data_IF_058754606585
#
_entry.id   IF_058754606585
#
_cell.length_a   1.000
_cell.length_b   1.000
_cell.length_c   1.000
_cell.angle_alpha   90.00
_cell.angle_beta   90.00
_cell.angle_gamma   90.00
#
_symmetry.space_group_name_H-M   'P 1'
#
loop_
_entity.id
_entity.type
_entity.pdbx_description
1 polymer ?
#
# COMPACT_ATOMS: atom_id res chain seq x y z
N UNK A 1 -44.05 -6.37 4.21
CA UNK A 1 -42.89 -7.24 5.20
C UNK A 1 -41.55 -7.14 4.16
N UNK A 2 -40.81 -6.32 4.58
CA UNK A 2 -38.87 -6.47 3.64
C UNK A 2 -38.29 -7.50 4.52
N UNK A 3 -38.07 -8.47 3.94
CA UNK A 3 -36.86 -9.16 4.62
C UNK A 3 -35.83 -8.64 4.07
N UNK A 4 -35.05 -8.51 4.87
CA UNK A 4 -33.03 -8.31 4.97
C UNK A 4 -32.69 -9.33 4.13
N UNK A 5 -31.37 -9.24 3.61
CA UNK A 5 -30.47 -10.55 3.33
C UNK A 5 -29.98 -10.63 4.09
N UNK A 6 -29.11 -11.88 4.34
CA UNK A 6 -28.36 -12.20 5.78
C UNK A 6 -27.53 -11.22 5.66
N UNK A 7 -26.46 -10.85 6.91
CA UNK A 7 -25.28 -10.21 6.81
C UNK A 7 -23.84 -10.76 5.97
N UNK A 8 -23.52 -10.50 5.45
CA UNK A 8 -22.14 -10.75 4.81
C UNK A 8 -21.18 -10.63 5.33
N UNK A 9 -20.44 -11.95 6.10
CA UNK A 9 -19.22 -11.90 6.73
C UNK A 9 -18.23 -12.09 5.85
N UNK A 10 -17.96 -11.31 5.37
CA UNK A 10 -16.35 -10.78 4.87
C UNK A 10 -15.40 -11.45 5.20
N UNK A 11 -14.80 -12.70 5.28
CA UNK A 11 -13.06 -12.82 5.82
C UNK A 11 -12.17 -12.21 4.95
N UNK A 12 -11.91 -11.48 5.65
CA UNK A 12 -10.36 -9.91 5.42
C UNK A 12 -8.99 -11.80 5.97
N UNK A 13 -9.25 -12.35 4.84
CA UNK A 13 -8.28 -12.82 4.79
C UNK A 13 -6.63 -12.28 4.68
N UNK A 14 -5.61 -12.35 5.97
CA UNK A 14 -4.11 -11.24 5.96
C UNK A 14 -3.92 -11.45 4.40
N UNK A 15 -2.98 -10.46 3.70
CA UNK A 15 -1.98 -10.36 2.72
C UNK A 15 -1.24 -11.64 3.00
N UNK A 16 -1.06 -12.79 2.22
CA UNK A 16 -0.09 -13.75 1.64
C UNK A 16 1.39 -13.29 1.25
N UNK A 17 1.14 -11.97 0.49
CA UNK A 17 2.37 -11.53 -0.42
C UNK A 17 2.58 -10.02 0.04
N UNK A 18 3.57 -9.68 -0.50
CA UNK A 18 4.16 -8.35 -0.56
C UNK A 18 3.18 -8.49 -1.84
N UNK A 19 2.67 -6.54 -1.74
CA UNK A 19 2.54 -6.04 -2.95
C UNK A 19 3.06 -4.15 -2.60
N UNK A 20 2.71 -3.67 -3.93
CA UNK A 20 3.05 -2.27 -4.08
C UNK A 20 2.23 -1.87 -4.91
N UNK A 21 1.21 -1.07 -4.48
CA UNK A 21 0.17 -0.22 -5.95
C UNK A 21 0.70 0.93 -6.44
N UNK A 22 0.23 0.85 -7.71
CA UNK A 22 0.59 2.26 -8.54
C UNK A 22 0.24 3.55 -7.67
N UNK A 23 1.41 4.40 -8.05
CA UNK A 23 1.16 5.83 -7.15
C UNK A 23 -0.08 6.49 -7.71
N UNK A 24 -0.94 6.86 -6.70
CA UNK A 24 -1.89 7.70 -7.39
C UNK A 24 -2.95 8.46 -6.85
N UNK A 25 -2.79 9.78 -7.45
CA UNK A 25 -3.29 10.11 -8.89
C UNK A 25 -1.73 10.59 -9.00
N UNK A 26 -1.48 9.80 -10.58
CA UNK A 26 -0.65 9.93 -11.67
C UNK A 26 -1.12 9.91 -13.00
N UNK A 27 -0.84 10.96 -14.13
CA UNK A 27 0.16 12.26 -14.09
C UNK A 27 -1.10 13.03 -13.68
N UNK A 28 0.17 13.83 -13.63
CA UNK A 28 -0.03 15.59 -12.83
C UNK A 28 -1.19 15.71 -11.71
N UNK A 29 -0.73 15.38 -11.00
CA UNK A 29 -1.18 15.51 -9.53
C UNK A 29 0.00 15.94 -8.70
N UNK A 30 0.16 16.86 -8.00
CA UNK A 30 1.08 17.56 -7.02
C UNK A 30 1.38 17.05 -5.86
N UNK A 31 0.00 15.81 -5.42
CA UNK A 31 0.25 15.05 -4.40
C UNK A 31 -0.48 13.76 -4.76
N UNK A 32 0.46 12.27 -4.79
CA UNK A 32 0.30 11.07 -4.89
C UNK A 32 0.55 10.09 -3.96
N UNK A 33 -0.56 8.95 -3.93
CA UNK A 33 0.14 8.03 -2.77
C UNK A 33 0.51 6.81 -3.37
N UNK A 34 1.39 6.48 -2.24
CA UNK A 34 1.70 4.76 -2.74
C UNK A 34 1.29 4.14 -1.59
N UNK A 35 0.69 3.09 -1.86
CA UNK A 35 0.06 2.19 -1.00
C UNK A 35 0.85 0.76 -1.65
N UNK A 36 1.18 0.49 -0.27
CA UNK A 36 1.78 -1.06 -0.42
C UNK A 36 1.36 -2.22 0.87
N UNK A 37 1.40 -3.55 0.72
CA UNK A 37 1.02 -4.55 1.88
C UNK A 37 2.22 -4.69 2.32
N UNK A 38 1.77 -5.51 3.60
CA UNK A 38 2.96 -6.81 3.73
C UNK A 38 2.28 -7.56 4.20
N UNK A 39 2.45 -9.15 4.08
CA UNK A 39 2.26 -10.37 4.77
C UNK A 39 2.46 -10.14 6.20
N UNK A 40 3.44 -9.53 6.80
CA UNK A 40 4.03 -9.55 8.32
C UNK A 40 4.44 -8.30 8.49
N UNK A 41 4.80 -7.59 9.99
CA UNK A 41 5.87 -6.88 9.87
C UNK A 41 6.47 -7.05 9.54
N UNK A 42 7.86 -6.17 9.02
CA UNK A 42 8.59 -6.12 8.41
C UNK A 42 9.45 -4.45 8.19
N UNK A 43 10.37 -4.90 7.87
CA UNK A 43 11.53 -3.28 7.85
C UNK A 43 11.40 -3.27 6.18
N UNK A 44 10.74 -1.84 5.76
CA UNK A 44 10.61 -1.40 4.61
C UNK A 44 11.29 -0.35 3.99
N UNK A 45 11.70 -0.20 3.14
CA UNK A 45 12.55 0.52 2.68
C UNK A 45 12.26 1.15 1.37
N UNK A 46 11.29 2.52 1.11
CA UNK A 46 11.07 2.59 -0.36
C UNK A 46 11.60 4.24 -0.87
N UNK A 47 12.24 3.99 -1.80
CA UNK A 47 13.02 4.61 -2.65
C UNK A 47 12.03 5.33 -3.61
N UNK A 48 12.68 6.53 -4.41
CA UNK A 48 12.08 7.15 -5.91
C UNK A 48 13.67 7.60 -5.96
N UNK A 49 13.06 6.76 -7.52
CA UNK A 49 14.30 6.81 -8.62
C UNK A 49 13.54 7.28 -9.73
N UNK A 50 14.97 8.49 -10.13
CA UNK A 50 14.80 9.19 -11.47
C UNK A 50 15.17 8.05 -12.86
N UNK A 51 14.51 8.45 -14.10
CA UNK A 51 14.69 7.65 -15.12
C UNK A 51 16.37 7.58 -15.59
N UNK A 52 17.53 8.03 -14.76
CA UNK A 52 18.70 7.75 -15.11
C UNK A 52 19.05 6.98 -13.93
N UNK A 53 18.23 6.56 -13.00
CA UNK A 53 18.33 5.11 -11.85
C UNK A 53 19.07 5.79 -10.74
N UNK A 54 19.63 7.78 -10.42
CA UNK A 54 19.48 7.90 -9.75
C UNK A 54 18.96 8.19 -8.28
N UNK A 55 19.24 7.56 -7.13
CA UNK A 55 18.18 8.12 -6.34
C UNK A 55 17.96 9.71 -5.77
N UNK A 56 16.73 10.04 -5.69
CA UNK A 56 16.06 11.25 -5.32
C UNK A 56 15.38 11.06 -3.82
N UNK A 57 15.29 10.07 -3.57
CA UNK A 57 14.25 10.46 -2.63
C UNK A 57 14.07 8.99 -1.33
N UNK A 58 14.27 9.33 -0.29
CA UNK A 58 13.52 7.79 0.69
C UNK A 58 12.21 8.18 1.34
N UNK A 59 11.09 7.67 1.31
CA UNK A 59 9.78 7.54 1.70
C UNK A 59 9.80 6.83 3.14
N UNK A 60 10.29 5.94 2.84
CA UNK A 60 10.23 4.94 4.04
C UNK A 60 11.45 4.38 4.88
N UNK A 61 12.34 4.07 5.47
CA UNK A 61 13.16 3.43 6.16
C UNK A 61 13.03 3.05 7.55
N UNK A 62 12.19 1.96 7.73
CA UNK A 62 12.01 1.74 9.32
C UNK A 62 10.94 0.71 9.02
N UNK A 63 11.02 -0.01 10.32
CA UNK A 63 10.35 -1.43 10.95
C UNK A 63 8.54 -1.01 10.95
N UNK A 64 7.57 -1.35 9.57
CA UNK A 64 6.35 -1.47 9.66
C UNK A 64 5.39 -2.31 10.11
N UNK A 65 4.49 -2.67 10.90
CA UNK A 65 3.23 -3.16 10.72
C UNK A 65 2.80 -3.78 9.78
N UNK A 66 1.74 -5.15 9.69
CA UNK A 66 1.20 -5.56 8.51
C UNK A 66 -0.37 -5.17 8.90
N UNK A 67 -1.19 -4.81 7.97
CA UNK A 67 -1.25 -5.54 6.60
C UNK A 67 -0.96 -4.31 5.63
N UNK A 68 -0.95 -3.03 6.10
CA UNK A 68 -1.38 -2.07 4.85
C UNK A 68 -0.85 -0.45 5.18
N UNK A 69 -0.21 0.02 4.32
CA UNK A 69 0.29 1.38 4.46
C UNK A 69 -0.06 2.25 3.40
N UNK A 70 -0.33 3.46 3.55
CA UNK A 70 -0.39 4.86 2.18
C UNK A 70 0.38 5.64 2.86
N UNK A 71 1.14 5.88 1.70
CA UNK A 71 1.99 7.14 1.88
C UNK A 71 1.97 8.07 0.96
#
# INVERSE_FOLDING_TARGET
MYEYSNEIEVLVNAPNNFSLNQNYPNPFNPSTSIEFQLPKESFVTLKIYNILGVEIAILVNEQKPAPFHNI
#
